data_IF_747983027404
#
_entry.id   IF_747983027404
#
_cell.length_a   1.000
_cell.length_b   1.000
_cell.length_c   1.000
_cell.angle_alpha   90.00
_cell.angle_beta   90.00
_cell.angle_gamma   90.00
#
_symmetry.space_group_name_H-M   'P 1'
#
loop_
_entity.id
_entity.type
_entity.pdbx_description
1 polymer ?
#
# COMPACT_ATOMS: atom_id res chain seq x y z
N UNK A 1 12.24 -1.72 -9.66
CA UNK A 1 11.65 -2.27 -8.48
C UNK A 1 10.27 -2.74 -9.02
N UNK A 2 10.08 -3.86 -9.16
CA UNK A 2 8.65 -4.78 -9.23
C UNK A 2 7.76 -4.84 -8.67
N UNK A 3 6.30 -4.38 -9.26
CA UNK A 3 5.13 -5.07 -8.47
C UNK A 3 4.48 -6.37 -8.65
N UNK A 4 4.12 -6.50 -7.60
CA UNK A 4 3.90 -8.19 -7.31
C UNK A 4 2.69 -8.14 -6.50
N UNK A 5 1.76 -8.84 -7.42
CA UNK A 5 0.50 -9.69 -6.17
C UNK A 5 0.55 -10.61 -5.20
N UNK A 6 0.12 -10.27 -4.21
CA UNK A 6 0.04 -10.80 -2.95
C UNK A 6 -1.27 -11.08 -2.34
N UNK A 7 -1.51 -12.39 -1.56
CA UNK A 7 -2.39 -12.34 -0.71
C UNK A 7 -2.23 -11.96 0.81
N UNK A 8 -3.13 -10.38 1.06
CA UNK A 8 -3.07 -10.06 2.59
C UNK A 8 -4.01 -11.04 2.97
N UNK A 9 -3.78 -11.08 4.37
CA UNK A 9 -4.61 -12.35 5.33
C UNK A 9 -4.88 -11.32 6.19
N UNK A 10 -5.96 -10.24 6.71
CA UNK A 10 -6.82 -9.56 7.36
C UNK A 10 -7.01 -10.31 8.59
N UNK A 11 -6.96 -10.10 10.21
CA UNK A 11 -7.38 -10.43 11.12
C UNK A 11 -8.48 -9.31 11.80
N UNK A 12 -9.58 -9.57 11.82
CA UNK A 12 -9.96 -8.34 12.78
C UNK A 12 -10.89 -9.31 13.90
N UNK A 13 -10.86 -8.69 15.09
CA UNK A 13 -11.28 -9.44 16.57
C UNK A 13 -12.30 -8.42 16.75
N UNK A 14 -13.35 -8.73 17.03
CA UNK A 14 -14.48 -8.17 17.18
C UNK A 14 -15.31 -8.68 18.95
N UNK A 15 -16.55 -8.23 18.84
CA UNK A 15 -17.34 -8.79 20.52
C UNK A 15 -17.81 -10.70 19.74
N UNK A 16 -17.76 -10.72 18.51
CA UNK A 16 -18.43 -12.05 18.19
C UNK A 16 -17.83 -12.67 17.75
N UNK A 17 -16.50 -12.81 17.47
CA UNK A 17 -14.93 -13.59 17.47
C UNK A 17 -13.81 -12.87 16.72
N UNK A 18 -13.04 -13.95 16.32
CA UNK A 18 -11.81 -13.31 15.17
C UNK A 18 -12.71 -14.11 13.87
N UNK A 19 -12.74 -13.45 13.06
CA UNK A 19 -12.91 -13.14 11.46
C UNK A 19 -11.30 -12.93 10.64
N UNK A 20 -11.00 -13.80 9.63
CA UNK A 20 -10.03 -13.79 8.59
C UNK A 20 -10.61 -13.85 7.23
N UNK A 21 -10.07 -12.66 6.78
CA UNK A 21 -10.65 -12.27 5.31
C UNK A 21 -9.22 -11.92 4.55
N UNK A 22 -9.14 -13.13 3.13
CA UNK A 22 -7.96 -12.82 2.48
C UNK A 22 -8.33 -11.86 1.12
N UNK A 23 -7.61 -10.97 1.08
CA UNK A 23 -7.37 -9.92 -0.02
C UNK A 23 -6.51 -10.31 -1.03
N UNK A 24 -6.88 -9.59 -2.72
CA UNK A 24 -5.42 -9.85 -3.41
C UNK A 24 -5.21 -8.20 -3.46
N UNK A 25 -3.69 -8.12 -3.35
CA UNK A 25 -3.14 -6.51 -3.58
C UNK A 25 -2.22 -6.29 -4.39
N UNK A 26 -2.14 -5.39 -4.88
CA UNK A 26 -0.95 -4.90 -5.82
C UNK A 26 0.06 -4.18 -4.74
N UNK A 27 0.96 -4.86 -4.85
CA UNK A 27 2.36 -4.15 -3.43
C UNK A 27 3.83 -3.78 -3.99
N UNK A 28 4.27 -2.90 -3.89
CA UNK A 28 5.99 -2.75 -3.96
C UNK A 28 6.62 -2.87 -2.82
N UNK A 29 7.43 -4.00 -2.75
CA UNK A 29 8.43 -4.38 -1.73
C UNK A 29 9.63 -3.29 -1.22
N UNK A 30 9.86 -2.58 -0.36
CA UNK A 30 10.76 -1.74 -0.15
C UNK A 30 11.73 -2.50 0.86
N UNK A 31 12.07 -3.32 1.90
CA UNK A 31 12.65 -4.37 2.33
C UNK A 31 12.11 -5.67 2.25
N UNK A 32 12.51 -6.27 3.02
CA UNK A 32 11.72 -8.06 3.20
C UNK A 32 10.24 -7.52 4.11
N UNK A 33 10.17 -6.86 4.72
CA UNK A 33 9.41 -6.48 5.76
C UNK A 33 8.51 -5.27 6.04
N UNK A 34 9.13 -4.35 4.70
CA UNK A 34 8.10 -3.36 4.66
C UNK A 34 7.55 -2.91 3.01
N UNK A 35 6.20 -2.84 2.71
CA UNK A 35 5.63 -2.74 1.49
C UNK A 35 5.14 -1.17 1.15
N UNK A 36 5.05 -0.89 -0.09
CA UNK A 36 3.65 0.11 -0.05
C UNK A 36 2.73 -0.42 -1.03
N UNK A 37 1.57 0.29 -0.62
CA UNK A 37 0.39 0.11 -1.72
C UNK A 37 -0.47 1.03 -1.17
N UNK A 38 -1.27 1.10 -2.44
CA UNK A 38 -2.52 2.06 -2.72
C UNK A 38 -3.96 1.65 -2.18
N UNK A 39 -4.64 2.40 -0.91
CA UNK A 39 -5.75 2.09 -0.27
C UNK A 39 -6.63 3.01 -1.08
N UNK A 40 -7.59 2.64 -2.03
CA UNK A 40 -8.65 2.71 -2.90
C UNK A 40 -9.42 4.09 -1.80
N UNK A 41 -9.74 3.85 -0.92
CA UNK A 41 -10.45 4.36 0.19
C UNK A 41 -9.64 5.57 0.60
N UNK A 42 -8.28 5.08 1.03
CA UNK A 42 -7.32 5.94 1.76
C UNK A 42 -6.47 6.55 0.99
N UNK A 43 -5.92 6.47 0.28
CA UNK A 43 -4.34 6.75 -0.16
C UNK A 43 -3.07 5.93 -0.56
N UNK A 44 -2.38 6.59 -0.08
CA UNK A 44 -0.80 5.74 0.22
C UNK A 44 -0.23 5.19 1.40
N UNK A 45 -0.30 3.53 1.69
CA UNK A 45 -0.05 3.42 3.11
C UNK A 45 1.36 2.94 2.94
N UNK A 46 2.31 3.10 3.73
CA UNK A 46 3.27 2.39 3.64
C UNK A 46 3.00 1.49 5.12
N UNK A 47 3.31 0.29 5.00
CA UNK A 47 3.03 -0.54 6.30
C UNK A 47 4.66 -1.68 6.46
N UNK A 48 4.51 -2.35 7.81
CA UNK A 48 5.41 -3.27 8.66
C UNK A 48 4.26 -4.97 8.27
N UNK A 49 5.28 -5.98 7.60
CA UNK A 49 4.40 -7.03 7.29
C UNK A 49 5.03 -8.43 7.96
N UNK A 50 4.42 -9.22 7.88
CA UNK A 50 4.99 -10.18 8.27
C UNK A 50 4.86 -11.56 6.69
N UNK A 51 5.75 -12.03 6.51
CA UNK A 51 5.37 -13.01 5.15
C UNK A 51 5.20 -15.00 6.21
N UNK A 52 4.01 -15.72 5.61
CA UNK A 52 3.69 -16.86 6.00
C UNK A 52 4.65 -18.05 5.35
N UNK A 53 4.54 -19.03 5.75
CA UNK A 53 5.53 -20.15 5.01
C UNK A 53 4.35 -20.26 3.63
N UNK A 54 3.45 -20.23 3.28
CA UNK A 54 2.30 -20.43 2.46
C UNK A 54 2.25 -19.27 1.59
N UNK A 55 3.53 -17.92 1.66
CA UNK A 55 3.31 -16.89 0.96
C UNK A 55 2.18 -15.72 1.11
N UNK A 56 1.77 -15.91 2.37
CA UNK A 56 0.52 -14.79 2.65
C UNK A 56 1.07 -13.76 3.04
N UNK A 57 0.97 -12.34 2.83
CA UNK A 57 1.20 -11.34 3.87
C UNK A 57 0.48 -10.94 4.84
N UNK A 58 1.10 -10.77 5.58
CA UNK A 58 0.21 -10.55 7.20
C UNK A 58 0.67 -9.31 7.82
N UNK A 59 -0.58 -8.25 7.68
CA UNK A 59 -0.22 -6.98 8.17
C UNK A 59 0.07 -6.34 9.81
N UNK A 60 0.55 -6.17 10.17
CA UNK A 60 2.14 -5.75 11.27
C UNK A 60 1.32 -4.68 12.02
N UNK A 61 1.93 -3.60 11.29
CA UNK A 61 1.58 -2.12 11.65
C UNK A 61 1.52 -0.90 10.57
N UNK A 62 0.79 -0.05 10.53
CA UNK A 62 1.02 0.97 9.50
C UNK A 62 2.12 2.14 10.16
N UNK A 63 3.09 1.92 9.09
CA UNK A 63 4.33 3.11 9.50
C UNK A 63 4.24 4.32 8.96
N UNK A 64 3.52 4.56 7.63
CA UNK A 64 2.65 5.84 7.84
C UNK A 64 1.95 5.45 6.48
N UNK A 65 0.66 6.56 6.60
CA UNK A 65 -0.39 7.13 5.61
C UNK A 65 -0.24 8.37 4.88
N UNK A 66 -0.39 8.42 4.02
CA UNK A 66 -0.77 9.40 3.20
C UNK A 66 -2.10 9.69 2.93
N UNK A 67 -3.03 10.04 3.33
CA UNK A 67 -4.37 10.77 2.64
C UNK A 67 -4.49 10.75 1.58
N UNK A 68 -5.08 11.01 0.39
CA UNK A 68 -5.34 11.58 -0.98
C UNK A 68 -7.05 11.11 -1.38
N UNK A 69 -7.14 12.33 -1.93
CA UNK A 69 -8.50 12.76 -2.11
C UNK A 69 -8.67 11.07 -3.15
N UNK A 70 -10.44 11.07 -3.32
CA UNK A 70 -10.20 9.51 -3.66
C UNK A 70 -10.08 9.88 -5.21
N UNK A 71 -10.10 10.71 -5.89
CA UNK A 71 -10.04 10.77 -7.04
C UNK A 71 -8.33 10.53 -7.61
N UNK A 72 -7.40 11.18 -6.58
CA UNK A 72 -6.15 11.13 -6.85
C UNK A 72 -5.54 9.50 -6.17
N UNK A 73 -6.28 9.01 -5.34
CA UNK A 73 -6.10 7.46 -4.94
C UNK A 73 -6.59 6.52 -6.25
N UNK A 74 -7.85 6.49 -6.53
CA UNK A 74 -8.01 6.09 -7.68
C UNK A 74 -7.19 5.97 -8.95
N UNK A 75 -6.57 6.99 -9.21
CA UNK A 75 -5.57 7.28 -10.17
C UNK A 75 -4.11 7.23 -9.74
N UNK A 76 -3.94 6.76 -8.76
CA UNK A 76 -2.44 6.68 -8.21
C UNK A 76 -1.83 5.40 -8.08
N UNK A 77 -1.19 5.35 -9.19
CA UNK A 77 -0.36 4.15 -9.85
C UNK A 77 1.34 3.90 -8.82
N UNK A 78 1.32 3.46 -7.67
CA UNK A 78 2.47 3.01 -7.36
C UNK A 78 3.74 2.53 -7.87
N UNK A 79 3.22 2.04 -9.18
CA UNK A 79 4.82 1.64 -9.99
C UNK A 79 5.82 2.56 -10.51
N UNK A 80 4.73 3.60 -10.94
CA UNK A 80 5.58 4.78 -11.69
C UNK A 80 6.24 5.44 -10.77
N UNK A 81 6.30 5.65 -9.12
CA UNK A 81 7.62 5.74 -8.30
C UNK A 81 8.64 5.74 -8.71
N UNK A 82 9.24 6.77 -9.44
CA UNK A 82 10.36 6.44 -9.74
C UNK A 82 11.68 6.52 -8.17
N UNK A 83 12.08 5.85 -8.18
CA UNK A 83 13.19 4.91 -7.14
C UNK A 83 12.62 5.31 -5.64
N UNK A 84 11.77 4.78 -5.33
CA UNK A 84 11.08 5.32 -3.98
C UNK A 84 11.73 6.10 -3.08
N UNK A 85 12.62 6.78 -3.62
CA UNK A 85 13.07 8.43 -2.64
C UNK A 85 11.82 9.31 -2.42
N UNK A 86 11.79 9.61 -0.98
CA UNK A 86 10.67 10.47 -0.29
C UNK A 86 10.59 11.34 -1.31
N UNK A 87 11.42 12.05 -1.85
CA UNK A 87 11.65 12.84 -2.71
C UNK A 87 10.58 12.79 -4.48
N UNK A 88 10.93 11.78 -5.28
CA UNK A 88 10.12 11.04 -5.86
C UNK A 88 8.73 10.62 -5.70
N UNK A 89 8.16 10.22 -4.43
CA UNK A 89 7.17 9.96 -3.72
C UNK A 89 6.31 11.02 -3.93
N UNK A 90 6.85 12.43 -3.45
CA UNK A 90 6.35 13.77 -3.20
C UNK A 90 6.07 14.52 -4.34
N UNK A 91 7.36 14.14 -5.19
CA UNK A 91 7.30 15.24 -6.35
C UNK A 91 5.98 14.32 -7.19
N UNK A 92 6.01 13.02 -7.13
CA UNK A 92 4.34 12.34 -7.73
C UNK A 92 2.96 12.76 -7.44
N UNK A 93 3.48 12.41 -6.55
CA UNK A 93 2.13 13.61 -5.28
C UNK A 93 1.42 14.75 -5.58
N UNK A 94 2.55 15.50 -5.83
CA UNK A 94 2.47 17.49 -6.32
C UNK A 94 1.82 17.28 -7.60
N UNK A 95 2.26 16.64 -8.13
CA UNK A 95 2.17 16.45 -9.99
C UNK A 95 0.60 16.18 -10.13
N UNK A 96 0.61 14.89 -9.21
CA UNK A 96 -1.40 14.34 -9.17
C UNK A 96 -2.66 15.54 -8.86
N UNK A 97 -1.49 15.88 -7.63
CA UNK A 97 -2.70 16.82 -7.24
C UNK A 97 -2.83 18.36 -7.77
N UNK A 98 -1.74 19.00 -8.51
CA UNK A 98 -1.57 20.01 -9.25
C UNK A 98 -1.99 19.81 -10.69
N UNK A 99 -2.56 18.62 -10.81
CA UNK A 99 -3.06 17.96 -12.40
C UNK A 99 -2.51 17.80 -13.36
N UNK A 100 -0.98 17.77 -13.30
CA UNK A 100 0.46 17.78 -13.88
C UNK A 100 0.44 16.56 -14.12
N UNK A 101 -0.08 15.74 -15.73
CA UNK A 101 0.38 14.55 -16.30
C UNK A 101 1.72 14.32 -16.23
N UNK A 102 2.93 13.40 -15.62
CA UNK A 102 4.11 13.30 -15.72
C UNK A 102 4.56 12.16 -16.53
#
# INVERSE_FOLDING_TARGET
>A
MKKENVTYRWTFEDEDGVEVVYDKEEIIRLSKDVVVRADTDSGITIERIAETSKGEIVYIEELFHLYLDEKISKSFDVGEIPNLSAVGLLTKLANLTLGRES
#
